data_IF_568128246141
#
_entry.id   IF_568128246141
#
_cell.length_a   1.000
_cell.length_b   1.000
_cell.length_c   1.000
_cell.angle_alpha   90.00
_cell.angle_beta   90.00
_cell.angle_gamma   90.00
#
_symmetry.space_group_name_H-M   'P 1'
#
loop_
_entity.id
_entity.type
_entity.pdbx_description
1 polymer ?
#
# COMPACT_ATOMS: atom_id res chain seq x y z
N UNK A 1 -1.22 77.72 8.50
CA UNK A 1 -1.60 76.46 9.66
C UNK A 1 -1.67 75.18 8.48
N UNK A 2 -0.40 74.80 8.77
CA UNK A 2 -0.47 73.02 8.18
C UNK A 2 -1.27 71.81 8.95
N UNK A 3 -2.01 71.65 8.09
CA UNK A 3 -2.73 70.49 8.81
C UNK A 3 -2.03 68.94 8.81
N UNK A 4 -1.84 68.74 9.96
CA UNK A 4 -0.80 67.02 9.69
C UNK A 4 -1.98 66.18 10.08
N UNK A 5 -1.85 65.01 9.36
CA UNK A 5 -2.41 63.99 9.19
C UNK A 5 -2.01 63.07 9.83
N UNK A 6 -2.13 62.94 10.94
CA UNK A 6 -2.00 61.39 11.64
C UNK A 6 -2.56 59.84 11.23
N UNK A 7 -1.59 59.13 10.39
CA UNK A 7 -2.21 58.36 10.03
C UNK A 7 -1.84 56.83 10.82
N UNK A 8 -2.68 57.01 11.88
CA UNK A 8 -2.44 55.83 12.92
C UNK A 8 -2.47 54.68 12.00
N UNK A 9 -1.50 53.81 11.97
CA UNK A 9 -0.99 52.34 11.61
C UNK A 9 -1.55 51.55 12.97
N UNK A 10 -2.63 51.17 12.60
CA UNK A 10 -3.09 49.81 14.00
C UNK A 10 -2.52 48.78 13.45
N UNK A 11 -1.25 48.38 13.59
CA UNK A 11 -0.68 46.91 13.39
C UNK A 11 -1.45 46.00 14.59
N UNK A 12 -2.70 46.08 14.00
CA UNK A 12 -3.15 45.00 14.81
C UNK A 12 -2.73 43.41 14.34
N UNK A 13 -1.62 42.90 15.54
CA UNK A 13 -1.19 41.95 15.42
C UNK A 13 -2.26 40.73 15.30
N UNK A 14 -2.98 40.26 14.15
CA UNK A 14 -3.38 39.12 13.73
C UNK A 14 -2.95 37.49 14.95
N UNK A 15 -3.12 37.46 16.25
CA UNK A 15 -2.81 36.22 16.56
C UNK A 15 -3.57 35.07 15.61
N UNK A 16 -2.56 34.69 14.51
CA UNK A 16 -3.03 33.41 13.77
C UNK A 16 -3.54 32.34 15.38
N UNK A 17 -4.43 31.85 15.89
CA UNK A 17 -4.63 31.31 16.94
C UNK A 17 -4.43 30.34 16.01
N UNK A 18 -3.45 29.47 15.95
CA UNK A 18 -3.08 27.71 15.03
C UNK A 18 -3.64 27.07 15.91
N UNK A 19 -4.49 26.79 15.54
CA UNK A 19 -5.03 25.27 15.51
C UNK A 19 -4.51 24.29 15.76
N UNK A 20 -3.77 24.12 16.51
CA UNK A 20 -2.68 22.74 17.27
C UNK A 20 -2.95 22.56 18.31
N UNK A 21 -4.55 22.72 18.64
CA UNK A 21 -5.05 22.13 19.81
C UNK A 21 -6.24 21.09 19.42
N UNK A 22 -6.35 20.15 18.38
CA UNK A 22 -7.44 19.13 18.33
C UNK A 22 -6.76 18.60 18.99
N UNK A 23 -7.10 17.66 20.08
CA UNK A 23 -7.22 16.17 20.33
C UNK A 23 -6.62 15.23 19.58
N UNK A 24 -6.29 14.15 19.68
CA UNK A 24 -5.65 13.05 18.57
C UNK A 24 -7.18 12.22 19.30
N UNK A 25 -7.88 11.52 17.62
CA UNK A 25 -9.16 10.76 17.88
C UNK A 25 -9.21 9.58 18.81
N UNK A 26 -7.34 9.11 18.86
CA UNK A 26 -7.78 7.85 19.73
C UNK A 26 -7.86 8.29 21.44
N UNK A 27 -7.82 9.61 21.39
CA UNK A 27 -8.05 10.02 22.72
C UNK A 27 -9.56 10.31 23.23
N UNK A 28 -9.91 10.38 21.96
CA UNK A 28 -12.21 10.11 22.00
C UNK A 28 -12.16 8.77 22.02
N UNK A 29 -12.72 8.19 23.15
CA UNK A 29 -13.17 6.71 22.87
C UNK A 29 -14.50 6.26 21.60
N UNK A 30 -15.28 7.22 21.45
CA UNK A 30 -16.52 7.06 20.97
C UNK A 30 -16.44 7.81 19.43
N UNK A 31 -15.58 8.87 18.97
CA UNK A 31 -15.07 8.98 18.11
C UNK A 31 -14.08 7.87 17.59
N UNK A 32 -13.33 7.50 18.15
CA UNK A 32 -12.15 6.50 17.58
C UNK A 32 -13.19 5.03 16.85
N UNK A 33 -14.41 4.85 18.15
CA UNK A 33 -15.10 3.69 17.69
C UNK A 33 -15.50 3.70 16.49
N UNK A 34 -16.05 4.95 16.36
CA UNK A 34 -16.63 5.31 14.84
C UNK A 34 -15.68 5.13 13.41
N UNK A 35 -14.74 5.75 13.69
CA UNK A 35 -13.66 6.16 12.85
C UNK A 35 -13.45 4.44 12.87
N UNK A 36 -12.89 4.13 13.53
CA UNK A 36 -12.67 2.31 13.62
C UNK A 36 -13.78 1.54 12.62
N UNK A 37 -15.35 1.62 13.11
CA UNK A 37 -15.77 0.75 12.31
C UNK A 37 -15.94 1.48 10.50
N UNK A 38 -15.84 2.55 10.62
CA UNK A 38 -15.50 3.41 8.84
C UNK A 38 -14.30 2.67 8.20
N UNK A 39 -13.43 1.85 9.17
CA UNK A 39 -12.37 1.77 8.33
C UNK A 39 -12.49 0.22 7.92
N UNK A 40 -13.53 -0.40 8.49
CA UNK A 40 -13.33 -1.63 8.66
C UNK A 40 -14.70 -2.05 7.08
N UNK A 41 -16.24 -0.74 7.38
CA UNK A 41 -16.51 -0.84 6.29
C UNK A 41 -16.26 -0.35 5.09
N UNK A 42 -15.45 0.49 4.61
CA UNK A 42 -14.12 0.56 3.66
C UNK A 42 -13.43 -0.39 2.74
N UNK A 43 -13.23 -1.62 4.10
CA UNK A 43 -12.60 -2.45 3.53
C UNK A 43 -13.38 -3.41 3.19
N UNK A 44 -14.64 -3.41 3.81
CA UNK A 44 -15.74 -4.63 3.33
C UNK A 44 -16.39 -4.17 1.81
N UNK A 45 -16.60 -2.59 1.49
CA UNK A 45 -16.89 -2.48 0.37
C UNK A 45 -15.81 -2.32 -0.95
N UNK A 46 -14.32 -2.37 -0.45
CA UNK A 46 -13.23 -2.61 -1.36
C UNK A 46 -13.18 -4.12 -1.76
N UNK A 47 -13.34 -5.06 -0.91
CA UNK A 47 -13.41 -6.56 -1.06
C UNK A 47 -14.55 -7.09 -1.70
N UNK A 48 -15.80 -6.50 -1.46
CA UNK A 48 -16.95 -6.35 -2.49
C UNK A 48 -16.44 -6.70 -3.75
N UNK A 49 -16.34 -4.64 -3.70
CA UNK A 49 -16.13 -4.35 -5.57
C UNK A 49 -15.39 -5.82 -6.44
N UNK A 50 -14.42 -6.63 -5.76
CA UNK A 50 -13.76 -7.21 -6.00
C UNK A 50 -14.52 -8.75 -5.92
N UNK A 51 -15.54 -9.18 -5.20
CA UNK A 51 -16.03 -10.60 -5.03
C UNK A 51 -16.04 -11.18 -6.64
N UNK A 52 -16.40 -12.27 -6.83
CA UNK A 52 -16.56 -13.06 -8.35
C UNK A 52 -15.05 -13.45 -9.16
N UNK A 53 -15.31 -13.61 -10.17
CA UNK A 53 -14.28 -14.31 -11.37
C UNK A 53 -13.46 -12.73 -11.32
N UNK A 54 -12.21 -12.47 -11.66
CA UNK A 54 -11.12 -11.41 -11.71
C UNK A 54 -11.84 -10.70 -13.20
N UNK A 55 -12.04 -11.62 -14.01
CA UNK A 55 -12.85 -11.13 -15.46
C UNK A 55 -13.89 -10.28 -15.66
N UNK A 56 -15.04 -10.45 -14.37
CA UNK A 56 -16.28 -9.81 -14.44
C UNK A 56 -15.89 -8.64 -13.65
N UNK A 57 -14.59 -8.29 -13.17
CA UNK A 57 -14.92 -6.59 -11.94
C UNK A 57 -14.55 -5.89 -13.42
N UNK A 58 -15.96 -4.37 -12.97
CA UNK A 58 -16.20 -3.59 -13.25
C UNK A 58 -14.50 -2.51 -13.08
N UNK A 59 -14.00 -2.41 -13.78
CA UNK A 59 -13.12 -1.55 -13.14
C UNK A 59 -13.05 0.01 -13.48
N UNK A 60 -13.82 0.23 -14.84
CA UNK A 60 -14.65 1.77 -14.51
C UNK A 60 -15.30 2.47 -13.20
N UNK A 61 -15.94 1.49 -12.61
CA UNK A 61 -16.66 1.40 -11.37
C UNK A 61 -15.57 1.63 -9.91
N UNK A 62 -14.65 0.54 -10.26
CA UNK A 62 -13.54 -0.07 -8.50
C UNK A 62 -12.81 1.24 -8.81
N UNK A 63 -11.63 1.69 -9.84
CA UNK A 63 -11.43 2.63 -9.51
C UNK A 63 -11.39 3.66 -9.41
N UNK A 64 -12.08 4.61 -9.89
CA UNK A 64 -13.24 5.83 -8.80
C UNK A 64 -13.23 5.45 -7.11
N UNK A 65 -13.84 4.43 -6.74
CA UNK A 65 -14.17 3.93 -5.44
C UNK A 65 -12.57 4.02 -4.67
N UNK A 66 -12.36 3.47 -5.51
CA UNK A 66 -10.64 2.83 -4.98
C UNK A 66 -10.08 4.55 -4.28
N UNK A 67 -9.93 5.36 -5.47
CA UNK A 67 -9.33 6.35 -5.00
C UNK A 67 -9.82 7.56 -4.07
N UNK A 68 -11.44 7.38 -4.07
CA UNK A 68 -12.42 7.72 -2.70
C UNK A 68 -11.85 7.46 -1.39
N UNK A 69 -11.75 5.58 -1.48
CA UNK A 69 -11.55 5.20 -0.17
C UNK A 69 -10.30 5.45 0.31
N UNK A 70 -9.07 5.34 -0.35
CA UNK A 70 -7.46 6.06 0.14
C UNK A 70 -7.76 7.34 0.16
N UNK A 71 -8.67 8.69 -0.12
CA UNK A 71 -9.00 9.92 0.66
C UNK A 71 -9.29 9.48 2.09
N UNK A 72 -10.72 8.78 2.02
CA UNK A 72 -11.18 8.59 3.64
C UNK A 72 -10.34 7.87 4.47
N UNK A 73 -9.62 7.02 4.00
CA UNK A 73 -8.57 6.43 4.84
C UNK A 73 -7.35 7.27 5.03
N UNK A 74 -6.92 8.66 4.31
CA UNK A 74 -5.75 9.19 4.85
C UNK A 74 -6.55 10.82 5.66
N UNK A 75 -8.14 10.89 5.49
CA UNK A 75 -8.53 11.88 6.80
C UNK A 75 -9.07 11.08 7.91
N UNK A 76 -8.96 9.66 8.03
CA UNK A 76 -9.13 8.61 9.26
C UNK A 76 -7.70 8.89 9.98
N UNK A 77 -6.42 9.02 9.19
CA UNK A 77 -5.42 8.74 9.68
C UNK A 77 -5.00 10.11 10.11
N UNK A 78 -5.21 11.27 9.09
CA UNK A 78 -4.71 12.25 9.56
C UNK A 78 -5.82 13.26 11.37
N UNK A 79 -6.73 12.33 11.31
CA UNK A 79 -7.14 12.78 12.56
C UNK A 79 -6.18 11.92 13.67
N UNK A 80 -5.87 11.44 13.60
CA UNK A 80 -4.65 10.31 14.59
C UNK A 80 -5.94 9.36 15.17
N UNK A 81 -6.59 8.76 14.43
CA UNK A 81 -7.52 8.02 14.36
C UNK A 81 -7.02 6.13 14.65
N UNK A 82 -5.79 5.88 13.99
CA UNK A 82 -5.18 4.68 14.16
C UNK A 82 -4.28 4.21 15.49
N UNK A 83 -5.07 3.10 16.26
CA UNK A 83 -4.54 2.44 17.51
C UNK A 83 -4.06 1.24 17.02
N UNK A 84 -5.40 0.20 16.82
CA UNK A 84 -4.83 -1.21 16.92
C UNK A 84 -4.61 -1.73 15.57
N UNK A 85 -3.90 -2.98 15.71
CA UNK A 85 -3.09 -3.62 14.29
C UNK A 85 -4.56 -3.99 13.24
N UNK A 86 -5.64 -4.05 13.87
CA UNK A 86 -6.82 -4.17 12.96
C UNK A 86 -7.03 -2.41 11.77
N UNK A 87 -6.86 -1.44 12.72
CA UNK A 87 -6.55 -0.05 11.71
C UNK A 87 -5.73 0.06 10.79
N UNK A 88 -5.12 -0.29 10.83
CA UNK A 88 -3.52 -0.35 10.55
C UNK A 88 -3.83 -1.46 8.89
N UNK A 89 -3.96 -2.95 9.47
CA UNK A 89 -4.37 -3.76 8.39
C UNK A 89 -5.47 -3.39 7.60
N UNK A 90 -6.75 -2.46 7.82
CA UNK A 90 -7.39 -2.29 6.90
C UNK A 90 -7.44 -0.98 5.96
N UNK A 91 -6.35 -0.21 6.96
CA UNK A 91 -5.64 0.98 5.54
C UNK A 91 -4.50 0.42 4.74
N UNK A 92 -3.53 -0.71 5.19
CA UNK A 92 -2.92 -1.05 4.08
C UNK A 92 -3.64 -1.83 3.06
N UNK A 93 -4.66 -2.29 3.71
CA UNK A 93 -5.49 -3.44 2.67
C UNK A 93 -5.87 -2.50 1.21
N UNK A 94 -6.50 -1.41 1.84
CA UNK A 94 -6.76 -0.36 0.83
C UNK A 94 -5.89 0.56 0.08
N UNK A 95 -4.50 0.73 0.48
CA UNK A 95 -3.87 1.63 -0.38
C UNK A 95 -2.83 0.72 -1.06
N UNK A 96 -2.98 -0.73 -0.81
CA UNK A 96 -2.46 -1.91 -1.99
C UNK A 96 -3.33 -2.04 -3.00
N UNK A 97 -4.08 -1.36 -3.77
CA UNK A 97 -5.21 -0.54 -4.47
C UNK A 97 -4.80 0.66 -4.92
N UNK A 98 -3.83 1.38 -4.82
CA UNK A 98 -3.24 2.50 -5.13
C UNK A 98 -2.77 1.45 -6.63
N UNK A 99 -2.31 3.10 -7.15
CA UNK A 99 -1.52 3.09 -8.32
C UNK A 99 -0.07 3.71 -8.38
N UNK A 100 0.61 4.20 -7.46
CA UNK A 100 1.86 5.50 -7.09
C UNK A 100 2.74 4.25 -6.51
N UNK A 101 4.07 4.26 -6.46
CA UNK A 101 5.01 4.22 -5.56
C UNK A 101 4.88 4.11 -3.75
N UNK A 102 4.42 5.67 -3.83
CA UNK A 102 4.00 6.01 -2.75
C UNK A 102 2.82 5.20 -2.00
N UNK A 103 1.87 4.84 -2.21
CA UNK A 103 0.51 4.32 -2.31
C UNK A 103 1.34 2.66 -1.81
N UNK A 104 2.18 2.20 -2.14
CA UNK A 104 2.68 0.77 -2.44
C UNK A 104 3.63 0.93 -1.14
N UNK A 105 4.50 1.65 -0.76
CA UNK A 105 5.29 1.81 0.59
C UNK A 105 4.27 2.47 1.43
N UNK A 106 3.44 3.08 1.39
CA UNK A 106 2.52 3.18 2.66
C UNK A 106 1.61 1.78 2.87
N UNK A 107 1.43 1.24 2.11
CA UNK A 107 1.07 -0.46 2.39
C UNK A 107 1.94 -0.84 3.05
N UNK A 108 3.51 -1.01 2.72
CA UNK A 108 4.33 -1.52 3.54
C UNK A 108 4.56 -1.09 4.99
N UNK A 109 4.63 0.06 5.13
CA UNK A 109 4.64 0.80 6.39
C UNK A 109 3.47 0.40 7.56
N UNK A 110 2.20 0.60 6.68
CA UNK A 110 1.12 0.33 7.78
C UNK A 110 0.94 -1.09 8.33
N UNK A 111 1.28 -2.01 7.08
CA UNK A 111 1.49 -3.80 7.37
C UNK A 111 2.54 -3.91 8.59
N UNK A 112 3.49 -3.37 8.33
CA UNK A 112 4.69 -3.25 9.29
C UNK A 112 3.68 -3.68 10.51
N UNK A 113 3.65 -1.72 10.90
CA UNK A 113 2.81 -1.60 11.85
C UNK A 113 2.15 -2.22 12.42
N UNK A 114 1.15 -2.82 11.79
CA UNK A 114 0.31 -4.33 12.22
C UNK A 114 1.17 -5.30 12.75
N UNK A 115 1.86 -5.47 12.10
CA UNK A 115 2.80 -7.13 12.25
C UNK A 115 3.75 -6.32 13.69
N UNK A 116 3.58 -5.22 13.78
CA UNK A 116 5.01 -4.55 15.00
C UNK A 116 3.68 -4.54 16.60
N UNK A 117 1.88 -4.67 16.00
CA UNK A 117 1.28 -4.56 16.89
C UNK A 117 0.65 -5.96 17.38
N UNK A 118 1.20 -7.29 16.80
CA UNK A 118 1.07 -8.47 16.98
C UNK A 118 0.54 -9.41 15.55
N UNK A 119 -0.45 -8.71 14.71
CA UNK A 119 -0.71 -9.13 13.70
C UNK A 119 -0.23 -9.64 12.41
N UNK A 120 0.44 -10.79 13.07
CA UNK A 120 1.32 -11.51 12.02
C UNK A 120 1.47 -11.93 11.02
N UNK A 121 -0.30 -11.95 10.45
CA UNK A 121 -0.54 -12.08 9.14
C UNK A 121 -0.52 -11.53 8.24
N UNK A 122 0.02 -10.18 8.45
CA UNK A 122 0.05 -8.81 7.75
C UNK A 122 1.47 -8.84 7.08
N UNK A 123 2.23 -9.78 7.47
CA UNK A 123 3.73 -10.27 7.04
C UNK A 123 3.76 -10.42 4.88
N UNK A 124 2.83 -11.18 4.72
CA UNK A 124 2.59 -11.26 3.71
C UNK A 124 2.39 -9.74 2.18
N UNK A 125 1.31 -8.85 3.06
CA UNK A 125 0.92 -7.54 3.15
C UNK A 125 1.61 -6.85 2.60
N UNK A 126 2.61 -6.91 4.01
CA UNK A 126 3.98 -6.08 3.89
C UNK A 126 5.01 -6.43 3.10
N UNK A 127 5.41 -8.00 2.73
CA UNK A 127 5.93 -8.04 1.52
C UNK A 127 5.71 -7.57 0.08
N UNK A 128 4.22 -8.09 -0.08
CA UNK A 128 3.81 -7.67 -1.47
C UNK A 128 3.64 -5.79 -1.81
N UNK A 129 3.57 -4.87 -0.97
CA UNK A 129 3.78 -3.78 -0.97
C UNK A 129 5.21 -2.91 -0.98
N UNK A 130 5.85 -3.85 -0.07
CA UNK A 130 7.46 -3.82 -0.64
C UNK A 130 7.95 -4.13 -2.16
N UNK A 131 7.48 -5.17 -2.58
CA UNK A 131 7.88 -5.54 -4.10
C UNK A 131 7.01 -4.72 -4.97
N UNK A 132 5.69 -4.19 -4.74
CA UNK A 132 5.38 -3.31 -5.94
C UNK A 132 5.84 -2.33 -5.86
N UNK A 133 6.49 -1.34 -4.64
CA UNK A 133 7.02 0.28 -4.47
C UNK A 133 8.40 -0.60 -5.32
N UNK A 134 9.02 -1.13 -5.02
CA UNK A 134 10.39 -1.76 -5.50
C UNK A 134 10.04 -1.88 -7.32
N UNK A 135 9.04 -2.45 -8.09
CA UNK A 135 8.48 -2.74 -9.03
C UNK A 135 8.44 -1.25 -9.87
N UNK A 136 7.60 -0.57 -9.18
CA UNK A 136 7.08 1.43 -9.58
C UNK A 136 8.25 1.50 -9.68
N UNK A 137 9.30 1.68 -8.90
CA UNK A 137 10.79 2.26 -8.61
C UNK A 137 11.50 1.63 -9.58
N UNK A 138 11.15 0.84 -10.49
CA UNK A 138 12.36 0.58 -11.47
C UNK A 138 13.10 -0.66 -11.07
N UNK A 139 12.95 -0.74 -9.62
CA UNK A 139 13.66 -1.84 -9.43
C UNK A 139 13.28 -3.37 -9.21
N UNK A 140 14.28 -4.51 -8.55
CA UNK A 140 13.41 -5.47 -9.09
C UNK A 140 13.29 -6.34 -7.56
N UNK A 141 12.12 -6.91 -7.59
CA UNK A 141 11.09 -6.95 -6.31
C UNK A 141 12.23 -8.24 -5.37
N UNK A 142 11.61 -7.95 -4.13
CA UNK A 142 12.55 -8.93 -2.91
C UNK A 142 11.78 -10.30 -3.00
N UNK A 143 10.42 -10.30 -2.62
CA UNK A 143 9.87 -11.36 -2.14
C UNK A 143 9.25 -12.41 -3.11
N UNK A 144 9.01 -11.34 -4.19
CA UNK A 144 8.95 -12.65 -5.53
C UNK A 144 7.00 -12.93 -5.53
N UNK A 145 6.46 -11.30 -4.98
CA UNK A 145 5.04 -11.65 -4.71
C UNK A 145 4.16 -11.59 -5.79
N UNK A 146 4.78 -10.47 -6.83
CA UNK A 146 4.21 -10.08 -7.87
C UNK A 146 4.64 -10.70 -9.05
N UNK A 147 3.29 -11.10 -10.19
CA UNK A 147 3.49 -11.49 -11.59
C UNK A 147 3.01 -10.53 -12.13
N UNK A 148 3.44 -10.48 -13.69
CA UNK A 148 3.11 -9.57 -14.73
C UNK A 148 2.51 -10.46 -15.94
N UNK A 149 2.79 -9.94 -17.21
CA UNK A 149 2.51 -9.95 -18.44
C UNK A 149 3.14 -9.34 -19.24
N UNK A 150 3.74 -9.88 -20.11
CA UNK A 150 4.61 -9.43 -21.29
C UNK A 150 3.94 -8.61 -22.47
N UNK A 151 4.35 -7.16 -23.25
CA UNK A 151 3.13 -6.87 -23.90
C UNK A 151 3.19 -8.02 -24.99
N UNK A 152 1.61 -7.97 -25.35
CA UNK A 152 1.20 -8.52 -26.27
C UNK A 152 1.00 -10.44 -26.18
N UNK A 153 1.36 -10.79 -24.62
CA UNK A 153 1.18 -11.87 -24.20
C UNK A 153 0.01 -11.83 -23.17
N UNK A 154 -0.44 -13.13 -23.28
CA UNK A 154 -1.58 -13.49 -22.50
C UNK A 154 -0.34 -14.18 -21.18
N UNK A 155 0.72 -14.66 -21.01
CA UNK A 155 0.84 -15.52 -20.31
C UNK A 155 1.56 -14.93 -19.00
N UNK A 156 1.15 -15.42 -17.79
CA UNK A 156 1.86 -14.53 -16.95
C UNK A 156 3.55 -15.37 -16.79
N UNK A 157 4.26 -13.89 -16.04
CA UNK A 157 5.14 -14.50 -15.70
C UNK A 157 6.08 -13.70 -14.40
N UNK A 158 6.96 -14.24 -13.69
CA UNK A 158 7.36 -13.20 -12.49
C UNK A 158 8.37 -12.12 -12.74
N UNK A 159 7.58 -10.95 -12.07
CA UNK A 159 8.20 -9.87 -12.37
C UNK A 159 9.71 -9.99 -11.49
N UNK A 160 10.94 -9.48 -12.38
CA UNK A 160 12.14 -9.53 -11.75
C UNK A 160 12.71 -9.87 -10.73
N UNK A 161 13.36 -10.92 -9.75
CA UNK A 161 13.75 -10.95 -8.41
C UNK A 161 15.14 -10.63 -8.35
N UNK A 162 15.15 -10.05 -6.96
CA UNK A 162 17.00 -10.09 -6.64
C UNK A 162 17.25 -11.10 -6.27
N UNK A 163 18.12 -11.92 -7.33
CA UNK A 163 18.89 -13.14 -6.42
C UNK A 163 19.79 -13.36 -5.62
N UNK A 164 19.99 -12.30 -4.68
CA UNK A 164 20.85 -12.02 -3.19
C UNK A 164 20.34 -12.06 -2.37
N UNK A 165 18.54 -11.99 -2.60
CA UNK A 165 17.75 -12.36 -1.12
C UNK A 165 17.46 -13.55 -0.75
N UNK A 166 17.92 -13.52 0.43
CA UNK A 166 17.59 -15.57 0.68
C UNK A 166 16.19 -16.08 1.10
N UNK A 167 15.92 -16.77 0.39
CA UNK A 167 14.55 -17.67 0.21
C UNK A 167 14.42 -17.80 1.65
N UNK A 168 14.75 -17.81 2.69
CA UNK A 168 14.84 -17.69 4.58
C UNK A 168 13.78 -16.66 4.52
N UNK A 169 14.28 -15.51 3.90
CA UNK A 169 13.67 -14.56 4.20
C UNK A 169 12.40 -14.14 3.54
N UNK A 170 12.15 -14.71 2.48
CA UNK A 170 11.12 -14.81 1.14
C UNK A 170 9.95 -16.05 2.03
N UNK A 171 10.55 -17.14 2.60
CA UNK A 171 9.54 -18.38 3.67
C UNK A 171 9.37 -17.47 4.35
N UNK A 172 9.85 -16.45 5.62
CA UNK A 172 9.20 -15.87 6.42
C UNK A 172 7.93 -15.19 6.18
N UNK A 173 7.92 -14.17 5.09
CA UNK A 173 7.17 -13.34 4.98
C UNK A 173 5.75 -13.98 4.13
N UNK A 174 6.03 -14.64 2.50
CA UNK A 174 5.45 -14.93 2.02
C UNK A 174 5.38 -16.42 2.30
N UNK A 175 5.65 -17.27 3.06
CA UNK A 175 5.12 -19.07 2.99
C UNK A 175 6.02 -19.31 1.20
N UNK A 176 6.38 -18.69 0.92
CA UNK A 176 7.44 -18.94 -0.22
C UNK A 176 8.49 -19.28 -0.73
N UNK A 177 9.05 -19.85 -1.40
CA UNK A 177 10.57 -19.74 -1.65
C UNK A 177 10.70 -19.25 -3.24
N UNK A 178 11.59 -18.84 -3.83
CA UNK A 178 11.89 -18.37 -5.26
C UNK A 178 11.23 -19.25 -5.87
N UNK A 179 11.30 -20.48 -6.08
CA UNK A 179 10.84 -21.58 -6.76
C UNK A 179 9.82 -21.82 -6.77
N UNK A 180 8.98 -21.69 -5.06
CA UNK A 180 7.35 -22.21 -5.12
C UNK A 180 6.56 -20.69 -5.53
N UNK A 181 7.46 -19.63 -5.38
CA UNK A 181 6.36 -18.18 -6.58
C UNK A 181 6.73 -18.83 -7.93
N UNK A 182 7.91 -19.36 -8.30
CA UNK A 182 7.80 -19.73 -10.07
C UNK A 182 6.82 -20.94 -10.43
N UNK A 183 6.87 -21.79 -9.40
CA UNK A 183 5.10 -22.92 -9.23
C UNK A 183 3.69 -22.28 -9.16
N UNK A 184 3.74 -21.03 -8.71
CA UNK A 184 2.89 -20.28 -8.63
C UNK A 184 2.48 -19.51 -9.96
N UNK A 185 3.43 -18.72 -10.74
CA UNK A 185 3.05 -18.42 -11.93
C UNK A 185 2.69 -19.89 -12.74
N UNK A 186 3.31 -20.96 -12.63
CA UNK A 186 2.93 -22.09 -13.45
C UNK A 186 1.62 -22.25 -13.78
N UNK A 187 1.25 -22.63 -12.04
CA UNK A 187 -0.02 -22.64 -12.11
C UNK A 187 -1.40 -21.73 -12.47
N UNK A 188 -1.09 -20.31 -12.66
CA UNK A 188 -1.72 -19.39 -13.51
C UNK A 188 -1.82 -19.12 -15.03
N UNK A 189 -1.02 -19.94 -15.73
CA UNK A 189 -0.89 -20.32 -16.59
C UNK A 189 -1.20 -21.75 -17.28
N UNK A 190 -1.89 -22.33 -16.13
CA UNK A 190 -2.35 -23.99 -16.08
C UNK A 190 -3.15 -24.16 -17.04
N UNK A 191 -4.19 -23.14 -17.52
CA UNK A 191 -5.62 -23.75 -18.38
C UNK A 191 -4.78 -23.05 -19.81
N UNK A 192 -3.87 -22.32 -20.10
CA UNK A 192 -3.37 -21.43 -21.06
C UNK A 192 -2.39 -22.52 -22.00
N UNK A 193 -2.70 -23.51 -22.97
CA UNK A 193 -1.75 -24.99 -23.45
C UNK A 193 -0.90 -23.58 -24.22
N UNK A 194 -1.50 -22.54 -24.87
CA UNK A 194 0.05 -21.66 -25.65
C UNK A 194 1.16 -20.84 -24.33
N UNK A 195 0.83 -21.23 -23.15
CA UNK A 195 2.01 -20.60 -22.45
C UNK A 195 2.97 -22.13 -21.81
N UNK A 196 4.37 -21.71 -22.17
CA UNK A 196 5.47 -22.58 -21.69
C UNK A 196 5.77 -22.30 -20.49
N UNK A 197 7.06 -23.04 -19.71
CA UNK A 197 7.28 -22.87 -18.38
C UNK A 197 7.25 -21.71 -18.10
N UNK A 198 7.04 -20.90 -16.62
CA UNK A 198 7.32 -20.04 -16.00
C UNK A 198 8.69 -19.11 -15.96
N UNK A 199 8.55 -17.99 -16.58
CA UNK A 199 10.06 -17.15 -16.83
C UNK A 199 9.75 -15.77 -16.16
N UNK A 200 10.90 -15.43 -16.11
CA UNK A 200 10.45 -13.27 -15.63
C UNK A 200 10.07 -12.82 -16.55
N UNK A 201 9.29 -11.65 -16.26
CA UNK A 201 8.91 -10.67 -17.07
C UNK A 201 10.18 -9.80 -18.09
N UNK A 202 9.83 -9.47 -19.13
CA UNK A 202 11.01 -8.83 -19.74
C UNK A 202 11.43 -7.27 -19.76
N UNK A 203 11.39 -6.92 -18.17
CA UNK A 203 11.08 -5.55 -17.36
C UNK A 203 12.69 -5.35 -17.40
N UNK A 204 12.88 -4.34 -17.64
CA UNK A 204 14.64 -3.59 -17.54
C UNK A 204 14.40 -3.29 -15.84
N UNK A 205 14.64 -3.96 -14.87
CA UNK A 205 14.60 -3.52 -13.56
C UNK A 205 15.78 -3.56 -13.19
N UNK A 206 16.46 -2.58 -12.09
CA UNK A 206 17.72 -2.45 -11.72
C UNK A 206 17.56 -3.21 -10.74
N UNK A 207 19.15 -4.08 -10.19
CA UNK A 207 18.89 -5.04 -9.39
C UNK A 207 19.01 -3.79 -7.81
N UNK A 208 17.94 -4.75 -6.87
CA UNK A 208 17.91 -3.60 -5.52
C UNK A 208 19.04 -4.46 -4.49
N UNK A 209 20.06 -4.35 -4.24
CA UNK A 209 21.20 -4.88 -3.57
C UNK A 209 20.50 -4.77 -1.96
N UNK A 210 21.54 -5.13 -1.30
CA UNK A 210 22.07 -5.20 0.37
C UNK A 210 21.65 -3.66 0.46
N UNK A 211 21.04 -2.90 1.19
CA UNK A 211 20.59 -1.75 1.81
C UNK A 211 19.25 -1.07 0.99
N UNK A 212 19.38 -1.39 -0.30
CA UNK A 212 18.00 -1.05 -1.39
C UNK A 212 17.12 -0.76 -0.07
N UNK A 213 16.74 -1.90 0.96
CA UNK A 213 15.22 -1.27 2.01
C UNK A 213 16.12 -1.90 3.21
N UNK A 214 16.05 -0.49 3.97
CA UNK A 214 16.69 -1.00 5.61
C UNK A 214 15.89 -1.85 6.33
N UNK A 215 16.37 -2.88 6.94
CA UNK A 215 15.94 -3.26 7.50
C UNK A 215 15.40 -4.70 7.35
N UNK A 216 15.58 -5.50 6.07
CA UNK A 216 15.11 -6.59 5.48
C UNK A 216 16.10 -7.76 4.62
N UNK A 217 17.34 -7.23 5.01
CA UNK A 217 18.61 -8.06 4.58
C UNK A 217 19.14 -9.31 5.78
#
# INVERSE_FOLDING_TARGET
>A
MPFIFIISLNLGCASVRAGFAQKPCVMDADHYAQRAAELQAIVKADQDDRSGSPDSINWMKVGPRDLQRRMLVAEIFAEGCFREAQDYTAAALVFQHGDTADHFYQTFIWSKRAVDLGDTKQRWLMAAGLDRFLIRSGQRQLFATQGGKNPGSSCWCLEPVENTFPDTKRTEYTLRTLDQSMIWINSLNAEQSSCGKSQYCQDALRPSPAGTVPGFW
#
